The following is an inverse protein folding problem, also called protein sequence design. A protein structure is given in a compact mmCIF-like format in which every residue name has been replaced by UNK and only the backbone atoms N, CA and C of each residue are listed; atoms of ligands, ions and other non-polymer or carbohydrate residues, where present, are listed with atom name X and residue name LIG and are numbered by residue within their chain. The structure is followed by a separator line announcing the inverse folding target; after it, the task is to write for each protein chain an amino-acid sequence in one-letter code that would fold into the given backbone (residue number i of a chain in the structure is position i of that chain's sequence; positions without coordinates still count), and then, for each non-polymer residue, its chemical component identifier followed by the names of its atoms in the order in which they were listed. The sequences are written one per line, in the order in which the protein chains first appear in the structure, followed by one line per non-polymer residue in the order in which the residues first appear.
data_IF_775277329682
#
_entry.id   IF_775277329682
#
_cell.length_a   1.000
_cell.length_b   1.000
_cell.length_c   1.000
_cell.angle_alpha   90.00
_cell.angle_beta   90.00
_cell.angle_gamma   90.00
#
_symmetry.space_group_name_H-M   'P 1'
#
loop_
_entity.id
_entity.type
_entity.pdbx_description
1 polymer ?
#
# COMPACT_ATOMS: atom_id res chain seq x y z
N UNK A 1 -2.38 -15.73 -7.79
CA UNK A 1 -0.80 -15.85 -7.56
C UNK A 1 -0.69 -15.90 -6.08
N UNK A 2 0.25 -16.27 -5.29
CA UNK A 2 0.55 -16.01 -3.97
C UNK A 2 1.53 -14.64 -4.20
N UNK A 3 0.81 -13.57 -3.02
CA UNK A 3 2.13 -12.05 -3.20
C UNK A 3 3.97 -12.97 -2.84
N UNK A 4 4.53 -12.55 -3.79
CA UNK A 4 5.98 -12.82 -4.06
C UNK A 4 6.21 -10.85 -3.81
N UNK A 5 6.94 -10.97 -2.41
CA UNK A 5 7.63 -9.64 -1.84
C UNK A 5 8.70 -9.57 -2.71
N UNK A 6 8.81 -8.57 -3.43
CA UNK A 6 9.91 -7.43 -4.39
C UNK A 6 10.47 -6.90 -3.72
N UNK A 7 11.79 -7.14 -3.03
CA UNK A 7 12.28 -5.85 -1.99
C UNK A 7 14.06 -5.28 -1.52
N UNK A 8 14.30 -6.07 -3.02
CA UNK A 8 15.41 -5.78 -3.42
C UNK A 8 15.95 -4.49 -4.14
N UNK A 9 16.65 -3.69 -3.56
CA UNK A 9 16.92 -2.40 -3.89
C UNK A 9 17.65 -2.27 -5.51
N UNK A 10 16.81 -1.23 -5.57
CA UNK A 10 17.30 -0.99 -7.16
C UNK A 10 18.79 -0.26 -7.33
N UNK A 11 19.13 0.10 -7.95
CA UNK A 11 20.66 0.88 -8.51
C UNK A 11 20.46 1.70 -9.90
N UNK A 12 19.36 1.77 -10.44
CA UNK A 12 19.74 2.66 -11.98
C UNK A 12 18.44 3.81 -11.77
N UNK A 13 18.55 3.98 -10.42
CA UNK A 13 17.35 5.46 -9.76
C UNK A 13 17.76 6.85 -10.86
N UNK A 14 19.32 7.20 -10.34
CA UNK A 14 20.20 8.35 -11.33
C UNK A 14 19.87 8.09 -13.05
N UNK A 15 19.62 6.81 -13.35
CA UNK A 15 19.72 6.90 -14.97
C UNK A 15 17.64 7.14 -15.54
N UNK A 16 17.16 7.74 -14.42
CA UNK A 16 15.53 8.01 -14.87
C UNK A 16 15.97 9.31 -14.96
N UNK A 17 15.35 10.08 -15.85
CA UNK A 17 15.36 12.09 -16.17
C UNK A 17 14.00 11.95 -15.17
N UNK A 18 14.79 13.22 -14.15
CA UNK A 18 14.13 13.64 -13.08
C UNK A 18 12.79 14.50 -13.74
N UNK A 19 12.42 14.41 -15.35
CA UNK A 19 10.63 14.90 -15.63
C UNK A 19 9.90 13.50 -15.34
N UNK A 20 10.50 12.07 -15.17
CA UNK A 20 10.02 10.56 -15.13
C UNK A 20 9.29 10.92 -13.79
N UNK A 21 8.05 10.31 -13.82
CA UNK A 21 6.97 10.60 -12.64
C UNK A 21 7.56 8.74 -11.96
N UNK A 22 7.56 9.51 -10.44
CA UNK A 22 7.41 7.58 -9.87
C UNK A 22 6.02 7.58 -9.81
N UNK A 23 5.49 6.21 -10.02
CA UNK A 23 4.48 5.55 -9.78
C UNK A 23 4.30 4.72 -8.30
N UNK A 24 3.30 4.86 -7.50
CA UNK A 24 2.88 4.46 -5.99
C UNK A 24 1.83 4.21 -6.16
N UNK A 25 1.64 3.31 -5.88
CA UNK A 25 0.21 2.08 -5.54
C UNK A 25 0.08 2.08 -3.93
N UNK A 26 -0.69 2.83 -3.44
CA UNK A 26 -0.43 3.24 -2.19
C UNK A 26 -2.00 1.79 -1.32
N UNK A 27 -1.69 0.75 -1.76
CA UNK A 27 -2.30 0.21 -1.27
C UNK A 27 -2.36 -0.49 0.52
N UNK A 28 -3.48 -0.27 1.37
CA UNK A 28 -4.03 -0.62 2.67
C UNK A 28 -3.58 -2.11 2.77
N UNK A 29 -3.13 -2.94 1.98
CA UNK A 29 -2.36 -4.58 2.33
C UNK A 29 -0.89 -4.22 1.99
N UNK A 30 -0.71 -3.80 0.54
CA UNK A 30 0.41 -3.79 0.04
C UNK A 30 0.87 -2.22 -1.10
N UNK A 31 1.87 -2.32 -0.87
CA UNK A 31 2.56 -1.00 -1.24
C UNK A 31 3.46 -1.19 -2.30
N UNK A 32 3.23 -0.57 -3.47
CA UNK A 32 4.11 -0.49 -4.94
C UNK A 32 4.32 0.45 -5.28
N UNK A 33 5.47 0.71 -5.60
CA UNK A 33 6.36 1.75 -6.16
C UNK A 33 7.52 1.36 -7.41
N UNK A 34 7.34 2.24 -8.35
CA UNK A 34 8.19 2.03 -9.60
C UNK A 34 8.11 2.95 -10.81
N UNK A 35 8.54 2.92 -11.65
CA UNK A 35 8.46 4.63 -12.57
C UNK A 35 7.43 4.26 -13.67
N UNK A 36 7.01 5.63 -14.11
CA UNK A 36 5.77 5.61 -15.05
C UNK A 36 6.58 4.86 -16.75
N UNK A 37 5.67 4.34 -17.46
CA UNK A 37 6.75 3.79 -18.42
C UNK A 37 6.58 2.35 -18.34
N UNK A 38 6.81 1.61 -17.01
CA UNK A 38 6.90 0.45 -17.01
C UNK A 38 5.84 0.12 -17.14
N UNK A 39 5.99 -1.55 -17.27
CA UNK A 39 4.56 -2.61 -16.93
C UNK A 39 4.41 -2.54 -15.35
N UNK A 40 5.33 -3.18 -14.45
CA UNK A 40 5.52 -3.70 -13.39
C UNK A 40 6.01 -3.09 -12.51
N UNK A 41 5.76 -3.13 -11.49
CA UNK A 41 6.36 -1.80 -10.20
C UNK A 41 7.92 -2.87 -10.19
N UNK A 42 8.79 -2.13 -9.46
CA UNK A 42 9.80 -2.22 -9.14
C UNK A 42 9.89 -3.23 -8.23
N UNK A 43 9.41 -2.55 -6.77
CA UNK A 43 9.22 -2.96 -5.44
C UNK A 43 7.91 -2.82 -4.87
N UNK A 44 7.55 -3.99 -4.61
CA UNK A 44 6.02 -4.43 -3.69
C UNK A 44 6.55 -5.17 -2.05
N UNK A 45 5.80 -4.74 -1.54
CA UNK A 45 6.22 -5.11 0.05
C UNK A 45 4.91 -5.31 0.58
N UNK A 46 4.35 -5.65 1.91
CA UNK A 46 3.18 -5.55 2.66
C UNK A 46 3.17 -4.52 3.43
N UNK A 47 2.23 -3.31 3.36
CA UNK A 47 1.76 -2.13 3.77
C UNK A 47 1.59 -2.00 5.63
N UNK A 48 2.79 -2.20 5.99
CA UNK A 48 2.63 -2.59 7.61
C UNK A 48 4.10 -2.42 7.87
N UNK A 49 4.06 -1.96 9.31
CA UNK A 49 5.37 -1.63 10.02
C UNK A 49 5.69 -2.56 11.27
N UNK A 50 6.37 -3.17 11.69
CA UNK A 50 6.78 -3.56 13.14
C UNK A 50 7.47 -2.84 14.13
N UNK A 51 7.72 -2.38 15.28
CA UNK A 51 8.48 -1.81 15.69
C UNK A 51 9.27 -2.64 17.32
N UNK A 52 9.76 -3.65 16.98
CA UNK A 52 10.31 -4.93 18.03
C UNK A 52 11.41 -3.93 18.71
N UNK A 53 11.95 -4.66 19.76
CA UNK A 53 12.86 -3.89 20.54
C UNK A 53 14.16 -5.54 20.33
N UNK A 54 15.30 -4.83 19.89
CA UNK A 54 15.96 -5.84 19.38
C UNK A 54 16.75 -6.68 21.35
N UNK A 55 16.93 -8.17 21.54
CA UNK A 55 16.90 -8.72 22.66
C UNK A 55 18.25 -8.31 23.43
N UNK A 56 19.11 -8.49 22.47
CA UNK A 56 20.89 -7.88 23.31
C UNK A 56 20.97 -6.08 23.04
N UNK A 57 20.84 -5.24 22.47
CA UNK A 57 21.20 -3.87 22.71
C UNK A 57 19.77 -3.40 23.38
N UNK A 58 18.37 -3.86 23.06
CA UNK A 58 16.94 -3.21 23.66
C UNK A 58 16.57 -2.24 23.07
N UNK A 59 17.05 -1.88 21.71
CA UNK A 59 16.83 -0.89 20.73
C UNK A 59 15.73 -1.30 20.15
N UNK A 60 14.76 0.08 19.68
CA UNK A 60 13.75 -0.19 19.31
C UNK A 60 13.62 -0.23 17.88
N UNK A 61 14.00 -0.66 17.04
CA UNK A 61 13.91 -0.84 15.05
C UNK A 61 12.70 -1.17 14.46
N UNK A 62 12.60 -0.16 14.03
CA UNK A 62 11.34 -0.47 12.80
C UNK A 62 11.66 -1.40 11.39
N UNK A 63 10.66 -2.39 11.21
CA UNK A 63 10.80 -2.98 10.40
C UNK A 63 9.45 -2.66 9.26
N UNK A 64 9.46 -2.80 8.04
CA UNK A 64 8.55 -2.00 7.10
C UNK A 64 8.26 -4.15 6.68
N UNK A 65 7.48 -4.30 5.94
CA UNK A 65 6.15 -5.29 5.36
C UNK A 65 6.94 -6.34 6.37
N UNK A 66 7.10 -7.79 5.38
CA UNK A 66 6.88 -8.95 6.01
C UNK A 66 8.32 -9.31 6.50
N UNK A 67 8.33 -10.03 7.84
CA UNK A 67 9.73 -10.52 8.16
C UNK A 67 10.40 -11.83 8.27
N UNK A 68 11.83 -11.04 7.82
CA UNK A 68 12.42 -12.35 7.86
C UNK A 68 12.64 -13.11 8.81
N UNK A 69 11.93 -14.52 8.49
CA UNK A 69 11.54 -15.14 9.62
C UNK A 69 13.29 -15.59 10.46
N UNK A 70 13.99 -15.52 9.91
CA UNK A 70 15.59 -15.72 10.39
C UNK A 70 16.30 -14.63 11.23
N UNK A 71 15.55 -13.52 11.38
CA UNK A 71 15.69 -12.10 11.95
C UNK A 71 14.99 -12.69 13.53
N UNK A 72 13.30 -13.21 13.54
CA UNK A 72 12.78 -13.46 14.66
C UNK A 72 13.30 -13.56 15.40
N UNK A 73 14.40 -14.44 15.74
CA UNK A 73 15.72 -14.77 16.95
C UNK A 73 16.14 -13.52 17.61
N UNK A 74 16.12 -12.58 16.63
CA UNK A 74 16.89 -11.44 17.43
C UNK A 74 16.29 -10.28 18.23
N UNK A 75 14.94 -10.07 17.55
CA UNK A 75 14.13 -9.38 18.23
C UNK A 75 12.80 -9.86 19.26
N UNK A 76 12.49 -8.78 20.11
CA UNK A 76 10.92 -9.22 21.00
C UNK A 76 9.96 -9.18 20.08
N UNK A 77 9.32 -9.78 19.41
CA UNK A 77 8.29 -9.37 19.20
C UNK A 77 6.64 -9.81 19.27
N UNK A 78 6.96 -9.89 20.93
CA UNK A 78 6.19 -10.22 21.99
C UNK A 78 5.00 -9.13 22.23
N UNK A 79 5.57 -7.65 22.26
CA UNK A 79 4.81 -6.48 22.82
C UNK A 79 4.83 -5.63 21.59
N UNK A 80 5.41 -6.27 20.55
CA UNK A 80 4.66 -5.23 19.00
C UNK A 80 4.08 -5.57 17.96
N UNK A 81 2.93 -6.06 17.84
CA UNK A 81 2.36 -6.36 16.77
C UNK A 81 2.67 -5.31 15.62
N UNK A 82 1.93 -5.96 13.98
CA UNK A 82 2.05 -5.15 12.96
C UNK A 82 1.25 -4.06 13.36
N UNK A 83 1.65 -3.00 12.70
CA UNK A 83 0.42 -1.98 12.42
C UNK A 83 0.39 -1.24 11.44
N UNK A 84 -0.86 -0.79 11.01
CA UNK A 84 -1.03 -0.57 9.18
C UNK A 84 -1.39 0.97 9.42
N UNK A 85 -1.07 1.68 8.58
CA UNK A 85 -1.40 3.01 8.30
C UNK A 85 -2.43 3.81 8.39
N UNK A 86 -3.24 2.51 8.02
CA UNK A 86 -4.58 2.90 7.00
C UNK A 86 -5.47 2.49 8.06
N UNK A 87 -6.88 3.15 8.61
CA UNK A 87 -7.63 2.27 9.11
C UNK A 87 -8.97 2.90 7.67
N UNK A 88 -9.72 1.64 7.18
CA UNK A 88 -10.64 1.83 6.79
C UNK A 88 -10.32 2.25 4.88
N UNK A 89 -8.98 1.63 4.48
CA UNK A 89 -8.62 2.14 3.37
C UNK A 89 -8.22 3.66 3.37
N UNK A 90 -8.33 4.78 4.19
CA UNK A 90 -8.06 5.96 4.66
C UNK A 90 -6.39 5.79 5.25
N UNK A 91 -5.47 6.61 4.80
CA UNK A 91 -4.52 7.16 5.66
C UNK A 91 -4.99 7.79 6.59
N UNK A 92 -4.10 7.20 8.14
CA UNK A 92 -4.29 8.16 9.17
C UNK A 92 -3.35 8.45 10.12
N UNK A 93 -2.49 7.75 9.96
CA UNK A 93 -1.24 7.23 10.89
C UNK A 93 0.26 7.94 10.28
N UNK A 94 0.16 8.92 9.80
CA UNK A 94 1.42 9.38 8.67
C UNK A 94 2.66 9.06 9.68
N UNK A 95 2.95 8.78 10.53
CA UNK A 95 4.34 8.35 11.22
C UNK A 95 4.24 7.07 11.23
N UNK A 96 3.54 5.99 10.98
CA UNK A 96 3.69 4.82 10.43
C UNK A 96 4.18 5.21 8.50
N UNK A 97 3.25 5.80 8.10
CA UNK A 97 3.10 6.05 6.40
C UNK A 97 4.60 6.69 6.40
N UNK A 98 5.36 7.64 6.88
CA UNK A 98 6.67 8.00 6.51
C UNK A 98 7.56 6.85 6.73
N UNK A 99 7.66 5.68 7.54
CA UNK A 99 8.38 4.58 7.65
C UNK A 99 8.06 3.49 6.34
N UNK A 100 6.96 4.09 5.59
CA UNK A 100 6.58 2.71 4.25
C UNK A 100 7.05 4.14 3.01
N UNK A 101 7.22 4.88 3.54
CA UNK A 101 7.44 5.97 2.01
C UNK A 101 8.94 5.85 2.16
N UNK A 102 9.54 5.87 3.25
CA UNK A 102 11.46 5.76 3.65
C UNK A 102 12.14 4.55 2.75
N UNK A 103 11.24 3.57 3.00
CA UNK A 103 11.43 2.35 3.04
C UNK A 103 11.14 2.10 1.07
N UNK A 104 10.32 2.31 1.38
CA UNK A 104 9.89 2.16 -0.68
C UNK A 104 11.11 2.83 -1.56
N UNK A 105 11.01 4.69 -0.56
CA UNK A 105 12.22 5.07 -1.98
C UNK A 105 13.68 4.45 -1.56
N UNK A 106 14.11 4.58 -0.59
CA UNK A 106 15.25 3.52 -0.43
C UNK A 106 15.35 2.32 -1.38
N UNK A 107 14.64 1.69 -1.63
CA UNK A 107 14.62 0.41 -2.08
C UNK A 107 14.02 0.68 -3.38
N UNK A 108 13.95 2.04 -3.52
CA UNK A 108 14.11 2.57 -5.29
C UNK A 108 15.18 2.83 -5.62
N UNK A 109 16.23 2.54 -4.48
CA UNK A 109 17.32 3.57 -4.53
C UNK A 109 17.57 5.12 -4.83
N UNK A 110 16.74 5.76 -4.34
CA UNK A 110 16.91 6.89 -3.92
C UNK A 110 18.04 7.35 -2.40
N UNK A 111 18.93 8.36 -2.78
CA UNK A 111 20.41 8.31 -2.55
C UNK A 111 20.08 9.53 -1.66
N UNK A 112 19.46 10.63 -2.15
CA UNK A 112 19.23 11.92 -1.75
C UNK A 112 18.51 12.23 -0.33
N UNK A 113 18.35 13.30 -0.11
CA UNK A 113 17.73 13.59 0.75
C UNK A 113 16.25 14.00 0.71
N UNK A 114 15.72 14.42 -0.45
CA UNK A 114 15.00 14.60 -1.55
C UNK A 114 14.58 13.98 -2.50
N UNK A 115 13.59 13.82 -3.08
CA UNK A 115 13.21 12.85 -4.48
C UNK A 115 12.77 13.78 -5.34
N UNK A 116 14.00 14.16 -6.53
CA UNK A 116 13.91 14.89 -7.92
C UNK A 116 12.91 14.38 -8.49
N UNK A 117 11.89 13.56 -8.48
CA UNK A 117 11.00 13.03 -9.27
C UNK A 117 9.25 13.60 -8.62
N UNK A 118 8.69 13.82 -9.88
CA UNK A 118 6.81 14.15 -9.64
C UNK A 118 6.90 12.50 -9.26
N UNK A 119 5.47 12.38 -7.80
CA UNK A 119 5.02 11.61 -7.75
C UNK A 119 3.71 11.50 -7.82
N UNK A 120 3.27 10.21 -8.49
CA UNK A 120 1.90 9.80 -8.65
C UNK A 120 1.32 8.89 -7.68
N UNK A 121 0.75 9.28 -6.56
CA UNK A 121 0.11 8.51 -5.71
C UNK A 121 -1.27 7.86 -6.13
N UNK A 122 -1.48 6.76 -5.70
CA UNK A 122 -3.06 6.23 -5.51
C UNK A 122 -3.71 6.64 -4.09
N UNK A 123 -4.59 6.87 -3.84
CA UNK A 123 -5.61 6.63 -2.90
C UNK A 123 -7.27 6.29 -2.84
N UNK A 124 -7.63 6.26 -2.07
CA UNK A 124 -8.96 5.54 -2.00
C UNK A 124 -9.95 6.73 -2.52
N UNK A 125 -11.34 6.21 -3.35
CA UNK A 125 -12.13 7.14 -3.61
C UNK A 125 -12.74 8.22 -2.69
N UNK A 126 -13.08 9.15 -2.59
CA UNK A 126 -14.04 10.00 -1.47
C UNK A 126 -12.91 9.94 -0.51
N UNK A 127 -11.62 10.06 -0.65
CA UNK A 127 -10.44 10.34 0.33
C UNK A 127 -10.54 11.86 0.97
N UNK A 128 -10.97 11.77 2.49
CA UNK A 128 -11.00 13.39 3.57
C UNK A 128 -10.22 13.78 2.59
N UNK A 129 -10.01 15.49 2.51
CA UNK A 129 -9.16 16.03 1.84
C UNK A 129 -8.30 16.93 2.86
N UNK A 130 -8.69 16.60 4.04
CA UNK A 130 -7.37 16.33 5.25
C UNK A 130 -6.63 15.15 5.56
N UNK A 131 -6.75 13.88 4.92
CA UNK A 131 -5.95 13.15 4.54
C UNK A 131 -4.82 13.37 3.68
N UNK A 132 -6.03 13.67 2.61
CA UNK A 132 -4.88 13.91 1.04
C UNK A 132 -3.81 15.20 1.57
N UNK A 133 -4.54 16.17 2.07
CA UNK A 133 -3.04 17.28 2.43
C UNK A 133 -2.21 16.80 3.30
N UNK A 134 -2.54 16.17 4.68
CA UNK A 134 -1.60 15.23 5.06
C UNK A 134 -0.61 14.86 4.27
N UNK A 135 -0.89 14.21 3.27
CA UNK A 135 -0.09 13.18 2.58
C UNK A 135 0.50 14.52 1.49
N UNK A 136 0.64 15.35 1.19
CA UNK A 136 0.92 16.13 0.33
C UNK A 136 1.59 16.93 1.07
N UNK A 137 1.92 17.56 2.15
CA UNK A 137 2.08 17.90 3.64
C UNK A 137 3.39 16.76 3.71
N UNK A 138 3.58 15.29 4.12
CA UNK A 138 4.51 14.75 4.12
C UNK A 138 5.24 14.69 2.37
N UNK A 139 4.61 14.75 1.60
CA UNK A 139 5.26 14.16 0.06
C UNK A 139 6.56 15.81 0.20
N UNK A 140 5.97 17.12 0.30
CA UNK A 140 6.55 18.17 -0.12
C UNK A 140 7.84 18.59 0.74
N UNK A 141 7.20 18.45 2.16
CA UNK A 141 7.74 19.38 3.22
C UNK A 141 8.74 18.28 3.77
N UNK A 142 8.71 16.92 4.18
CA UNK A 142 9.70 15.55 4.26
C UNK A 142 10.62 15.25 3.16
N UNK A 143 9.93 15.26 1.67
CA UNK A 143 10.65 14.67 0.82
C UNK A 143 10.90 15.68 0.07
N UNK A 144 10.81 16.70 -0.17
CA UNK A 144 11.01 17.84 -1.28
C UNK A 144 10.49 17.40 -2.64
N UNK A 145 9.45 16.92 -2.75
CA UNK A 145 8.78 16.32 -4.13
C UNK A 145 9.12 17.37 -5.07
N UNK A 146 9.43 17.70 -6.61
CA UNK A 146 8.74 18.73 -7.22
C UNK A 146 7.44 18.60 -7.73
N UNK A 147 6.89 18.26 -7.86
CA UNK A 147 5.09 17.86 -7.98
C UNK A 147 4.57 16.63 -7.77
N UNK A 148 3.22 16.66 -7.44
CA UNK A 148 2.35 15.17 -6.72
C UNK A 148 1.20 15.67 -7.40
N UNK A 149 0.67 14.42 -7.91
CA UNK A 149 -0.59 13.91 -9.00
C UNK A 149 -1.26 13.07 -7.68
N UNK A 150 -2.64 12.87 -7.18
CA UNK A 150 -3.29 12.18 -7.04
C UNK A 150 -4.00 11.24 -7.70
N UNK A 151 -4.53 10.06 -7.62
CA UNK A 151 -5.57 9.41 -8.32
C UNK A 151 -6.14 8.25 -7.74
N UNK A 152 -7.53 7.62 -8.40
CA UNK A 152 -8.18 7.03 -7.72
C UNK A 152 -7.61 5.47 -8.47
N UNK A 153 -6.90 4.21 -7.95
CA UNK A 153 -6.63 2.97 -8.55
C UNK A 153 -7.61 2.80 -9.06
N UNK A 154 -8.54 2.18 -8.68
CA UNK A 154 -9.95 1.53 -9.81
C UNK A 154 -10.18 2.46 -10.81
N UNK A 155 -9.95 3.72 -10.39
CA UNK A 155 -10.11 4.03 -11.95
C UNK A 155 -8.37 4.26 -12.79
N UNK A 156 -7.58 4.24 -12.53
CA UNK A 156 -6.21 3.43 -13.00
C UNK A 156 -6.87 2.39 -13.96
N UNK A 157 -7.36 1.75 -12.91
CA UNK A 157 -7.41 -0.07 -13.68
C UNK A 157 -8.62 0.16 -14.66
N UNK A 158 -9.71 0.45 -14.17
CA UNK A 158 -10.82 0.86 -15.28
C UNK A 158 -10.13 1.47 -16.99
N UNK A 159 -9.61 2.74 -16.60
CA UNK A 159 -8.87 3.33 -18.39
C UNK A 159 -8.04 2.36 -18.76
N UNK A 160 -7.17 1.60 -17.88
CA UNK A 160 -6.03 0.49 -18.59
C UNK A 160 -7.04 -0.65 -19.50
N UNK A 161 -7.92 -1.01 -18.82
CA UNK A 161 -8.77 -1.80 -19.25
C UNK A 161 -9.53 -1.58 -20.71
N UNK A 162 -10.04 -0.09 -20.52
CA UNK A 162 -10.68 0.45 -22.00
C UNK A 162 -9.42 0.49 -22.89
N UNK A 163 -7.91 0.96 -22.65
CA UNK A 163 -7.42 1.20 -23.82
C UNK A 163 -6.92 -0.72 -24.23
N UNK A 164 -7.31 -1.24 -23.77
CA UNK A 164 -7.42 -2.70 -23.98
C UNK A 164 -8.03 -3.15 -24.37
N UNK A 165 -9.24 -2.65 -24.47
CA UNK A 165 -10.57 -3.16 -25.08
C UNK A 165 -11.18 -4.10 -24.45
N UNK A 166 -11.12 -4.15 -23.42
CA UNK A 166 -11.78 -5.15 -22.09
C UNK A 166 -12.84 -4.55 -21.54
N UNK A 167 -13.30 -3.14 -21.67
CA UNK A 167 -14.10 -2.64 -21.45
C UNK A 167 -14.52 -1.80 -21.80
N UNK A 168 -16.05 -1.59 -21.95
CA UNK A 168 -16.47 -0.40 -23.30
C UNK A 168 -16.25 1.01 -21.99
N UNK A 169 -16.64 1.98 -23.24
CA UNK A 169 -16.43 3.17 -22.27
C UNK A 169 -17.48 3.80 -21.19
N UNK A 170 -19.03 3.39 -21.03
CA UNK A 170 -19.77 3.31 -20.32
C UNK A 170 -19.77 1.98 -19.82
N UNK A 171 -19.85 2.01 -18.01
CA UNK A 171 -20.27 0.62 -16.97
C UNK A 171 -20.01 1.07 -15.51
N UNK A 172 -19.78 -0.15 -15.09
CA UNK A 172 -19.50 0.24 -13.38
C UNK A 172 -18.53 -1.37 -13.29
N UNK A 173 -17.33 -0.02 -12.71
CA UNK A 173 -16.36 -0.91 -12.07
C UNK A 173 -16.39 -1.32 -10.40
N UNK A 174 -16.78 -2.20 -10.20
CA UNK A 174 -17.11 -3.06 -9.26
C UNK A 174 -15.07 -4.06 -8.55
N UNK A 175 -14.74 -3.00 -7.52
CA UNK A 175 -13.42 -2.99 -7.34
C UNK A 175 -13.62 -3.62 -5.82
N UNK A 176 -13.23 -4.74 -5.37
CA UNK A 176 -13.50 -5.16 -3.99
C UNK A 176 -11.74 -5.54 -3.76
N UNK A 177 -11.35 -4.41 -2.88
CA UNK A 177 -9.96 -4.13 -1.85
C UNK A 177 -9.51 -4.89 -0.78
N UNK A 178 -8.65 -4.53 0.00
CA UNK A 178 -8.39 -5.21 1.23
C UNK A 178 -9.14 -5.11 2.06
N UNK A 179 -9.45 -3.81 2.77
CA UNK A 179 -10.84 -3.33 3.96
C UNK A 179 -11.88 -2.89 3.14
N UNK A 180 -11.83 -2.53 1.94
CA UNK A 180 -13.03 -1.55 1.29
C UNK A 180 -13.55 -2.36 0.12
N UNK A 181 -14.83 -2.51 -0.32
CA UNK A 181 -15.08 -2.43 -1.99
C UNK A 181 -15.88 -1.32 -2.71
N UNK A 182 -15.40 -0.87 -3.23
CA UNK A 182 -15.83 0.16 -4.16
C UNK A 182 -16.50 0.30 -5.79
N UNK A 183 -17.53 0.92 -5.70
CA UNK A 183 -18.14 0.99 -6.83
C UNK A 183 -18.49 2.26 -7.41
N UNK A 184 -17.48 2.19 -9.07
CA UNK A 184 -17.56 3.29 -9.79
C UNK A 184 -18.31 3.41 -11.15
N UNK A 185 -19.59 4.06 -10.83
CA UNK A 185 -19.63 4.49 -12.33
C UNK A 185 -18.91 4.87 -13.64
N UNK A 186 -18.56 4.53 -14.64
CA UNK A 186 -18.12 5.55 -15.56
C UNK A 186 -19.26 5.53 -16.83
N UNK A 187 -19.42 6.60 -17.32
CA UNK A 187 -19.75 7.17 -18.78
C UNK A 187 -19.15 7.92 -19.45
N UNK A 188 -18.64 7.81 -20.65
CA UNK A 188 -18.21 8.50 -22.01
C UNK A 188 -16.60 8.01 -21.63
N UNK A 189 -16.53 7.21 -21.02
CA UNK A 189 -15.14 6.87 -20.89
C UNK A 189 -14.85 7.57 -19.11
N UNK A 190 -15.13 8.65 -18.55
CA UNK A 190 -14.31 9.00 -17.31
C UNK A 190 -16.08 8.49 -16.02
N UNK A 191 -14.69 8.47 -14.90
CA UNK A 191 -15.44 8.23 -14.05
C UNK A 191 -16.18 9.12 -12.72
N UNK A 192 -17.26 8.90 -12.76
CA UNK A 192 -18.58 9.70 -12.02
C UNK A 192 -18.66 9.66 -10.80
N UNK A 193 -17.31 10.16 -10.04
CA UNK A 193 -17.94 10.11 -8.42
C UNK A 193 -19.06 10.75 -7.52
N UNK A 194 -19.67 11.19 -7.98
CA UNK A 194 -20.47 11.91 -7.44
C UNK A 194 -21.29 10.64 -6.87
N UNK A 195 -21.42 9.39 -8.28
CA UNK A 195 -22.07 7.92 -8.20
C UNK A 195 -21.82 7.12 -7.51
N UNK A 196 -20.44 7.30 -7.50
CA UNK A 196 -19.51 5.83 -6.59
C UNK A 196 -20.42 5.88 -5.43
N UNK A 197 -20.01 4.18 -4.72
CA UNK A 197 -20.51 4.16 -3.62
C UNK A 197 -19.51 3.19 -2.80
N UNK A 198 -19.39 3.04 -1.71
CA UNK A 198 -18.34 2.04 -0.62
C UNK A 198 -18.75 1.73 0.24
N UNK A 199 -18.40 0.11 0.81
CA UNK A 199 -18.77 -0.68 1.67
C UNK A 199 -17.15 -0.73 2.41
N UNK A 200 -17.31 -0.85 3.74
CA UNK A 200 -16.63 -1.67 4.66
C UNK A 200 -16.07 -3.14 4.69
N UNK A 201 -16.36 -3.30 3.60
CA UNK A 201 -16.01 -4.85 3.25
C UNK A 201 -15.16 -5.00 2.26
N UNK A 202 -13.91 -6.27 2.66
CA UNK A 202 -13.26 -6.61 1.64
C UNK A 202 -12.33 -7.88 2.01
N UNK A 203 -11.90 -8.12 1.28
CA UNK A 203 -10.36 -9.24 1.75
C UNK A 203 -9.75 -9.74 2.60
N UNK A 204 -10.01 -8.71 3.78
CA UNK A 204 -9.28 -8.73 5.36
C UNK A 204 -10.48 -8.99 5.83
N UNK A 205 -11.84 -8.81 5.80
CA UNK A 205 -13.47 -9.22 6.33
C UNK A 205 -13.35 -10.66 6.19
N UNK A 206 -13.52 -11.56 4.96
CA UNK A 206 -13.42 -12.42 4.36
C UNK A 206 -12.65 -13.49 5.02
N UNK A 207 -11.47 -12.73 5.07
CA UNK A 207 -10.15 -14.10 5.86
C UNK A 207 -10.29 -14.00 7.10
N UNK A 208 -10.77 -13.14 8.31
CA UNK A 208 -10.90 -12.90 8.97
C UNK A 208 -12.43 -13.64 9.46
N UNK A 209 -13.45 -13.25 8.96
CA UNK A 209 -14.43 -14.21 9.31
C UNK A 209 -13.84 -15.92 9.12
N UNK A 210 -12.97 -16.00 7.60
CA UNK A 210 -13.03 -17.33 7.72
C UNK A 210 -11.38 -18.36 8.81
N UNK A 211 -11.27 -17.28 9.52
CA UNK A 211 -10.00 -17.55 10.75
C UNK A 211 -11.48 -17.93 11.90
N UNK A 212 -12.50 -17.09 11.49
CA UNK A 212 -13.42 -17.13 13.11
C UNK A 212 -14.43 -18.40 13.50
N UNK A 213 -14.81 -18.70 11.63
CA UNK A 213 -15.63 -20.02 11.54
C UNK A 213 -14.35 -21.25 12.17
N UNK A 214 -13.02 -21.34 11.53
CA UNK A 214 -12.60 -22.24 11.34
C UNK A 214 -11.96 -22.45 12.89
N UNK A 215 -11.56 -21.48 13.66
CA UNK A 215 -11.64 -21.58 15.19
C UNK A 215 -12.83 -22.43 16.05
N UNK A 216 -13.84 -21.69 15.57
CA UNK A 216 -15.44 -22.40 16.14
C UNK A 216 -15.54 -23.66 15.97
N UNK A 217 -14.97 -24.37 14.60
CA UNK A 217 -15.29 -25.70 13.86
C UNK A 217 -14.05 -26.83 14.85
N UNK A 218 -13.04 -25.68 14.79
CA UNK A 218 -11.62 -26.48 15.35
C UNK A 218 -10.94 -25.79 16.86
N UNK A 219 -11.67 -26.36 17.77
CA UNK A 219 -11.41 -25.45 18.76
C UNK A 219 -10.11 -25.94 19.48
N UNK A 220 -9.10 -27.15 19.30
CA UNK A 220 -7.98 -27.58 19.68
C UNK A 220 -6.79 -26.26 18.81
N UNK A 221 -7.33 -26.27 17.64
CA UNK A 221 -6.37 -25.69 16.50
C UNK A 221 -5.93 -24.66 16.61
N UNK A 222 -6.59 -23.33 16.93
CA UNK A 222 -7.30 -22.10 17.44
C UNK A 222 -5.41 -21.70 17.40
N UNK A 223 -4.57 -21.77 17.95
CA UNK A 223 -3.33 -21.12 18.41
C UNK A 223 -2.62 -21.27 16.82
N UNK A 224 -2.77 -22.74 15.78
CA UNK A 224 -2.20 -22.50 14.21
C UNK A 224 -3.40 -21.29 13.68
N UNK A 225 -4.83 -20.83 13.92
CA UNK A 225 -4.97 -19.76 13.22
C UNK A 225 -4.76 -18.89 13.39
N UNK A 226 -3.93 -18.72 14.36
CA UNK A 226 -3.82 -16.70 14.71
C UNK A 226 -2.08 -16.93 14.64
N UNK A 227 -1.72 -17.92 14.75
CA UNK A 227 0.15 -18.00 14.50
C UNK A 227 0.61 -17.73 12.51
N UNK A 228 -0.54 -17.88 11.82
CA UNK A 228 -0.63 -17.58 10.42
C UNK A 228 0.01 -16.16 9.39
N UNK A 229 0.67 -15.51 10.81
CA UNK A 229 1.17 -14.20 10.05
C UNK A 229 2.85 -14.41 10.56
N UNK A 230 3.65 -15.85 10.65
CA UNK A 230 4.81 -15.65 10.69
C UNK A 230 5.25 -15.89 8.84
#
# INVERSE_FOLDING_TARGET
MPFVSQIKRQTDYNLFSSTTPIVIDNGASNFRIGWAGENDPRVIFRNIVQRPRHKTTGETVSIVGDHDTTLLKYFDCSRSGPRSAFDSNVVYQFEIMEYILDFGFDRLGANGTEIDHPVLITECILNPVQSRSKMAELLFETYGVPSVAFGVDAAFSYKYNQQHGICDKDGLAICPGFTTTHVIPFIDGEPVYKGCSRTNIGGYHVTDYLKQLLSLKYPHHMARFYLGEG
#
